data_IF_479854737520
#
_entry.id   IF_479854737520
#
_cell.length_a   1.000
_cell.length_b   1.000
_cell.length_c   1.000
_cell.angle_alpha   90.00
_cell.angle_beta   90.00
_cell.angle_gamma   90.00
#
_symmetry.space_group_name_H-M   'P 1'
#
loop_
_entity.id
_entity.type
_entity.pdbx_description
1 polymer ?
#
# COMPACT_ATOMS: atom_id res chain seq x y z
N UNK A 1 -31.32 -9.82 -13.49
CA UNK A 1 -30.93 -10.30 -12.28
C UNK A 1 -29.99 -10.81 -12.79
N UNK A 2 -29.24 -11.15 -13.80
CA UNK A 2 -28.14 -11.61 -14.08
C UNK A 2 -26.58 -10.74 -13.62
N UNK A 3 -26.41 -9.56 -13.60
CA UNK A 3 -25.76 -8.45 -13.66
C UNK A 3 -25.23 -8.62 -12.27
N UNK A 4 -25.81 -8.76 -10.86
CA UNK A 4 -25.34 -8.27 -9.95
C UNK A 4 -25.16 -9.70 -9.25
N UNK A 5 -25.34 -11.40 -9.40
CA UNK A 5 -24.48 -12.29 -9.52
C UNK A 5 -23.27 -12.45 -9.64
N UNK A 6 -22.94 -11.79 -11.55
CA UNK A 6 -21.90 -11.79 -12.01
C UNK A 6 -20.54 -10.93 -11.22
N UNK A 7 -21.46 -9.89 -10.45
CA UNK A 7 -20.07 -9.20 -9.82
C UNK A 7 -19.86 -9.95 -8.50
N UNK A 8 -21.10 -10.32 -7.06
CA UNK A 8 -20.87 -10.79 -6.24
C UNK A 8 -19.81 -12.37 -6.82
N UNK A 9 -19.95 -13.01 -7.82
CA UNK A 9 -19.11 -14.37 -8.42
C UNK A 9 -17.83 -13.64 -8.09
N UNK A 10 -17.07 -12.59 -9.11
CA UNK A 10 -16.02 -12.50 -8.97
C UNK A 10 -15.57 -11.76 -7.97
N UNK A 11 -15.74 -11.47 -7.39
CA UNK A 11 -15.55 -10.43 -5.98
C UNK A 11 -15.05 -11.57 -5.01
N UNK A 12 -16.46 -12.52 -4.72
CA UNK A 12 -15.62 -13.54 -3.76
C UNK A 12 -14.75 -14.51 -4.33
N UNK A 13 -14.38 -14.62 -5.58
CA UNK A 13 -13.58 -15.50 -6.03
C UNK A 13 -12.15 -14.31 -6.23
N UNK A 14 -12.26 -13.53 -5.71
CA UNK A 14 -10.71 -12.57 -5.61
C UNK A 14 -10.43 -12.36 -4.45
N UNK A 15 -11.41 -12.01 -2.92
CA UNK A 15 -10.99 -12.20 -1.87
C UNK A 15 -11.26 -13.61 -1.33
N UNK A 16 -11.40 -14.83 -1.80
CA UNK A 16 -11.10 -16.17 -1.37
C UNK A 16 -12.01 -16.55 -0.41
N UNK A 17 -13.52 -15.50 -0.39
CA UNK A 17 -14.88 -15.33 0.68
C UNK A 17 -15.74 -15.89 -0.19
N UNK A 18 -15.88 -17.35 0.01
CA UNK A 18 -17.45 -18.03 -0.63
C UNK A 18 -18.77 -16.79 0.33
N UNK A 19 -19.59 -16.31 -0.82
CA UNK A 19 -21.00 -15.65 -0.20
C UNK A 19 -21.58 -16.79 0.08
N UNK A 20 -22.31 -16.62 1.73
CA UNK A 20 -23.39 -17.36 2.08
C UNK A 20 -24.54 -17.53 0.91
N UNK A 21 -24.35 -18.32 0.29
CA UNK A 21 -25.13 -18.98 -0.77
C UNK A 21 -26.30 -20.05 -0.80
N UNK A 22 -27.60 -19.68 -1.23
CA UNK A 22 -28.77 -21.27 -0.91
C UNK A 22 -27.80 -22.17 -2.05
N UNK A 23 -28.64 -22.98 -1.90
CA UNK A 23 -28.43 -24.39 -2.73
C UNK A 23 -28.57 -23.75 -4.52
N UNK A 24 -29.23 -23.16 -5.06
CA UNK A 24 -29.50 -22.98 -6.09
C UNK A 24 -28.21 -21.86 -6.99
N UNK A 25 -27.97 -20.69 -5.73
CA UNK A 25 -27.09 -20.16 -6.07
C UNK A 25 -25.77 -20.87 -6.34
N UNK A 26 -25.74 -21.45 -5.21
CA UNK A 26 -24.04 -22.29 -4.67
C UNK A 26 -23.91 -23.17 -6.54
N UNK A 27 -24.83 -24.04 -6.87
CA UNK A 27 -24.81 -24.02 -8.67
C UNK A 27 -24.39 -23.69 -9.64
N UNK A 28 -25.22 -22.52 -9.33
CA UNK A 28 -24.56 -21.11 -10.30
C UNK A 28 -23.16 -20.98 -10.06
N UNK A 29 -22.76 -20.54 -8.94
CA UNK A 29 -21.19 -20.74 -8.49
C UNK A 29 -20.20 -20.98 -9.00
N UNK A 30 -20.53 -22.80 -8.82
CA UNK A 30 -19.47 -23.90 -8.95
C UNK A 30 -19.43 -23.76 -10.16
N UNK A 31 -20.29 -23.53 -11.47
CA UNK A 31 -20.09 -23.51 -12.78
C UNK A 31 -19.51 -22.37 -13.01
N UNK A 32 -19.81 -21.15 -12.54
CA UNK A 32 -18.83 -20.07 -12.82
C UNK A 32 -17.87 -20.08 -12.41
N UNK A 33 -17.18 -20.34 -11.06
CA UNK A 33 -16.04 -21.08 -10.81
C UNK A 33 -15.06 -21.55 -12.10
N UNK A 34 -15.66 -22.88 -12.17
CA UNK A 34 -14.74 -23.88 -12.69
C UNK A 34 -15.08 -22.95 -14.57
N UNK A 35 -15.79 -22.14 -15.06
CA UNK A 35 -15.41 -21.46 -16.45
C UNK A 35 -14.59 -20.56 -16.12
N UNK A 36 -14.03 -20.11 -14.66
CA UNK A 36 -13.18 -18.85 -14.64
C UNK A 36 -11.89 -19.20 -14.40
N UNK A 37 -11.95 -20.68 -14.58
CA UNK A 37 -10.53 -21.42 -14.58
C UNK A 37 -9.64 -21.07 -16.47
N UNK A 38 -10.37 -21.50 -17.07
CA UNK A 38 -9.90 -21.41 -18.81
C UNK A 38 -9.95 -19.99 -18.32
N UNK A 39 -10.47 -19.40 -18.40
CA UNK A 39 -10.30 -17.66 -18.32
C UNK A 39 -9.15 -17.04 -17.91
N UNK A 40 -8.74 -17.60 -16.55
CA UNK A 40 -7.29 -17.30 -15.99
C UNK A 40 -6.41 -17.97 -16.83
N UNK A 41 -6.46 -19.17 -17.13
CA UNK A 41 -5.02 -19.72 -18.02
C UNK A 41 -4.97 -18.85 -19.21
N UNK A 42 -6.17 -18.62 -19.97
CA UNK A 42 -5.92 -17.70 -20.97
C UNK A 42 -5.47 -16.41 -20.81
N UNK A 43 -5.97 -16.09 -19.52
CA UNK A 43 -5.11 -14.39 -19.40
C UNK A 43 -4.12 -14.07 -19.07
N UNK A 44 -3.32 -15.75 -18.50
CA UNK A 44 -2.18 -15.49 -17.45
C UNK A 44 -0.81 -15.63 -18.76
N UNK A 45 0.30 -15.39 -19.36
CA UNK A 45 1.25 -15.11 -20.17
C UNK A 45 1.85 -16.56 -19.68
N UNK A 46 2.38 -17.21 -20.88
CA UNK A 46 2.49 -18.78 -21.23
C UNK A 46 3.40 -18.89 -20.42
N UNK A 47 4.37 -18.34 -19.95
CA UNK A 47 5.71 -18.43 -19.03
C UNK A 47 5.12 -19.19 -18.01
N UNK A 48 3.57 -18.78 -17.49
CA UNK A 48 3.31 -18.97 -16.17
C UNK A 48 1.51 -19.73 -16.62
N UNK A 49 1.45 -20.34 -17.44
CA UNK A 49 0.71 -21.14 -17.46
C UNK A 49 0.49 -22.62 -16.95
N UNK A 50 1.82 -22.78 -17.00
CA UNK A 50 1.68 -24.20 -16.16
C UNK A 50 1.61 -24.11 -14.28
N UNK A 51 1.48 -23.10 -13.68
CA UNK A 51 0.46 -22.85 -12.46
C UNK A 51 -0.67 -22.96 -12.42
N UNK A 52 -1.70 -22.67 -13.36
CA UNK A 52 -2.90 -23.28 -12.99
C UNK A 52 -3.43 -24.07 -14.37
N UNK A 53 -2.47 -25.15 -15.27
CA UNK A 53 -3.18 -25.67 -15.90
C UNK A 53 -3.52 -26.98 -15.29
N UNK A 54 -3.59 -27.05 -14.18
CA UNK A 54 -4.18 -28.47 -13.43
C UNK A 54 -5.32 -28.01 -12.28
N UNK A 55 -5.81 -26.69 -12.76
CA UNK A 55 -6.74 -26.04 -12.02
C UNK A 55 -8.23 -26.30 -12.30
N UNK A 56 -8.89 -26.85 -11.84
CA UNK A 56 -10.17 -27.04 -11.90
C UNK A 56 -11.55 -25.82 -11.79
N UNK A 57 -10.83 -24.84 -10.89
CA UNK A 57 -11.78 -23.63 -10.18
C UNK A 57 -10.85 -22.46 -10.44
N UNK A 58 -11.78 -21.66 -11.28
CA UNK A 58 -11.14 -20.18 -11.13
C UNK A 58 -10.60 -19.53 -9.38
N UNK A 59 -11.56 -20.01 -8.47
CA UNK A 59 -10.45 -19.30 -7.18
C UNK A 59 -9.55 -20.46 -7.12
N UNK A 60 -9.01 -21.86 -7.27
CA UNK A 60 -7.95 -22.82 -7.07
C UNK A 60 -6.73 -21.96 -8.21
N UNK A 61 -7.42 -21.63 -9.26
CA UNK A 61 -5.92 -21.09 -10.32
C UNK A 61 -5.91 -19.59 -9.57
N UNK A 62 -6.58 -18.63 -9.13
CA UNK A 62 -6.50 -17.41 -8.45
C UNK A 62 -5.49 -17.06 -7.32
N UNK A 63 -5.64 -18.79 -6.54
CA UNK A 63 -5.37 -18.54 -5.07
C UNK A 63 -3.97 -19.02 -5.39
N UNK A 64 -3.60 -20.37 -6.96
CA UNK A 64 -2.02 -20.47 -6.65
C UNK A 64 -1.50 -19.21 -7.27
N UNK A 65 -2.11 -18.55 -8.58
CA UNK A 65 -0.61 -17.37 -9.28
C UNK A 65 -0.99 -16.33 -7.92
N UNK A 66 -1.69 -15.92 -7.29
CA UNK A 66 -1.71 -15.42 -5.72
C UNK A 66 -0.56 -15.68 -4.82
N UNK A 67 -0.91 -17.34 -4.60
CA UNK A 67 0.17 -17.60 -3.75
C UNK A 67 1.94 -17.63 -4.49
N UNK A 68 1.71 -17.82 -5.61
CA UNK A 68 3.18 -17.76 -6.84
C UNK A 68 4.07 -16.15 -6.58
N UNK A 69 2.93 -15.40 -6.82
CA UNK A 69 3.77 -13.75 -6.92
C UNK A 69 3.24 -12.81 -5.76
N UNK A 70 2.63 -13.77 -4.98
CA UNK A 70 2.76 -12.94 -2.94
C UNK A 70 3.78 -13.66 -2.51
N UNK A 71 3.95 -14.62 -3.06
CA UNK A 71 5.89 -15.43 -2.10
C UNK A 71 6.86 -14.12 -1.94
N UNK A 72 7.12 -14.29 -1.10
CA UNK A 72 7.96 -13.02 -0.56
C UNK A 72 9.26 -13.55 -0.84
N UNK A 73 9.65 -13.08 -1.79
CA UNK A 73 10.90 -13.84 -2.33
C UNK A 73 12.10 -12.50 -2.06
N UNK A 74 13.34 -13.20 -1.71
CA UNK A 74 14.88 -12.60 -1.73
C UNK A 74 14.80 -11.25 -3.13
N UNK A 75 14.46 -11.20 -3.91
CA UNK A 75 14.00 -10.66 -5.16
C UNK A 75 12.63 -9.09 -5.03
N UNK A 76 11.88 -9.42 -4.41
CA UNK A 76 10.88 -8.76 -4.17
C UNK A 76 11.22 -7.92 -2.93
N UNK A 77 11.59 -8.41 -2.05
CA UNK A 77 12.16 -7.94 -0.91
C UNK A 77 13.71 -6.94 -0.90
N UNK A 78 13.91 -7.28 -2.03
CA UNK A 78 15.25 -6.27 -2.50
C UNK A 78 14.82 -4.74 -3.04
N UNK A 79 13.93 -5.15 -4.09
CA UNK A 79 13.28 -3.74 -4.80
C UNK A 79 12.30 -2.92 -3.74
N UNK A 80 11.57 -4.12 -2.60
CA UNK A 80 11.20 -3.24 -1.71
C UNK A 80 11.95 -2.54 -0.76
N UNK A 81 12.98 -2.95 -0.55
CA UNK A 81 13.49 -2.03 0.36
C UNK A 81 14.80 -1.01 -0.63
N UNK A 82 15.04 -1.36 -1.84
CA UNK A 82 15.56 0.08 -3.07
C UNK A 82 14.64 1.15 -2.79
N UNK A 83 13.23 0.34 -3.38
CA UNK A 83 12.24 1.85 -3.45
C UNK A 83 12.41 2.29 -2.08
N UNK A 84 12.34 1.98 -0.51
CA UNK A 84 12.15 2.41 0.53
C UNK A 84 13.02 4.04 0.83
N UNK A 85 14.24 2.46 0.47
CA UNK A 85 15.39 3.62 0.71
C UNK A 85 15.32 4.56 -0.47
N UNK A 86 14.69 5.04 -1.56
CA UNK A 86 14.35 6.01 -2.37
C UNK A 86 13.61 6.88 -2.53
N UNK A 87 12.91 6.38 -1.59
CA UNK A 87 11.48 7.53 -1.36
C UNK A 87 11.98 8.97 -1.08
N UNK A 88 11.35 9.96 -1.73
CA UNK A 88 11.35 11.34 -1.37
C UNK A 88 10.28 12.11 -1.09
N UNK A 89 10.22 13.09 0.13
CA UNK A 89 9.05 13.84 0.17
C UNK A 89 8.87 14.70 -0.60
N UNK A 90 8.07 15.10 -1.21
CA UNK A 90 7.42 15.96 -1.90
C UNK A 90 6.79 16.92 -0.80
N UNK A 91 7.49 18.68 -1.08
CA UNK A 91 6.29 19.19 -0.53
C UNK A 91 5.17 19.47 -0.56
N UNK A 92 4.32 19.13 -1.30
CA UNK A 92 2.72 19.21 -1.48
C UNK A 92 2.12 17.99 -0.89
N UNK A 93 3.06 16.78 -0.82
CA UNK A 93 2.44 15.75 -0.14
C UNK A 93 2.48 15.86 1.42
N UNK A 94 1.37 15.35 1.96
CA UNK A 94 1.28 15.33 3.45
C UNK A 94 2.01 14.39 3.84
N UNK A 95 2.91 14.49 5.12
CA UNK A 95 4.02 13.18 5.78
C UNK A 95 3.15 11.93 6.02
N UNK A 96 1.90 12.25 6.65
CA UNK A 96 1.01 11.04 6.79
C UNK A 96 0.68 9.99 6.07
N UNK A 97 0.61 10.88 4.80
CA UNK A 97 0.02 10.10 3.28
C UNK A 97 1.56 9.42 2.82
N UNK A 98 2.43 10.24 2.82
CA UNK A 98 3.76 9.38 2.40
C UNK A 98 4.35 8.13 2.94
N UNK A 99 3.81 8.22 4.17
CA UNK A 99 3.70 6.98 5.05
C UNK A 99 3.10 6.00 4.86
N UNK A 100 1.60 6.37 4.98
CA UNK A 100 1.10 5.38 4.37
C UNK A 100 0.88 4.65 3.05
N UNK A 101 1.78 5.22 2.13
CA UNK A 101 1.94 4.83 1.25
C UNK A 101 3.01 3.82 1.17
N UNK A 102 4.02 4.02 1.99
CA UNK A 102 5.38 3.54 1.27
C UNK A 102 5.02 2.17 2.64
N UNK A 103 4.61 2.14 3.63
CA UNK A 103 4.07 1.03 4.27
C UNK A 103 3.28 0.14 3.95
N UNK A 104 2.28 0.27 2.83
CA UNK A 104 1.53 -0.21 2.22
C UNK A 104 2.74 -0.85 0.82
N UNK A 105 3.04 0.16 0.54
CA UNK A 105 4.40 -0.40 -1.18
C UNK A 105 4.68 -1.64 -0.40
N UNK A 106 5.32 -1.41 1.20
CA UNK A 106 6.62 -2.78 1.87
C UNK A 106 5.38 -3.46 2.24
N UNK A 107 4.87 -3.53 2.96
CA UNK A 107 3.93 -4.63 2.71
C UNK A 107 3.16 -5.65 1.44
N UNK A 108 3.04 -5.09 0.90
CA UNK A 108 2.75 -5.76 -0.95
C UNK A 108 3.73 -6.77 -1.14
N UNK A 109 5.03 -6.55 -0.57
CA UNK A 109 6.22 -7.14 -1.18
C UNK A 109 6.59 -8.26 0.13
N UNK A 110 5.37 -8.67 1.32
CA UNK A 110 5.74 -9.15 2.81
C UNK A 110 7.19 -8.52 3.33
N UNK A 111 7.41 -6.83 2.89
CA UNK A 111 8.65 -6.75 4.13
C UNK A 111 8.23 -5.70 4.92
N UNK A 112 8.10 -5.85 6.15
CA UNK A 112 8.19 -5.23 7.75
C UNK A 112 9.30 -4.67 8.16
N UNK A 113 9.00 -3.62 8.26
CA UNK A 113 10.27 -2.44 8.57
C UNK A 113 10.19 -2.33 10.00
N UNK A 114 10.76 -2.61 11.19
CA UNK A 114 11.14 -1.63 12.38
C UNK A 114 10.60 0.18 12.24
N UNK A 115 9.98 0.22 13.03
CA UNK A 115 9.83 1.60 13.28
C UNK A 115 10.97 2.60 13.75
N UNK A 116 12.35 2.15 13.63
CA UNK A 116 12.98 2.60 13.95
C UNK A 116 14.23 2.86 12.85
N UNK A 117 14.35 1.96 11.97
CA UNK A 117 14.87 1.81 10.27
C UNK A 117 13.35 3.14 9.49
N UNK A 118 12.44 2.79 9.80
CA UNK A 118 11.06 4.00 9.35
C UNK A 118 11.80 5.13 9.35
N UNK A 119 11.63 5.77 10.89
CA UNK A 119 12.14 6.84 11.49
C UNK A 119 13.34 7.46 10.91
N UNK A 120 14.07 6.60 10.57
CA UNK A 120 15.74 7.21 10.16
C UNK A 120 15.48 7.48 8.55
N UNK A 121 14.98 6.10 7.47
CA UNK A 121 14.81 6.84 6.72
C UNK A 121 13.80 8.31 6.46
N UNK A 122 12.66 8.81 6.96
CA UNK A 122 11.62 9.16 7.08
C UNK A 122 12.73 10.56 7.05
N UNK A 123 13.31 10.89 8.24
CA UNK A 123 14.30 11.71 8.71
C UNK A 123 15.68 12.10 7.66
N UNK A 124 15.69 11.06 6.65
CA UNK A 124 16.62 11.49 5.96
C UNK A 124 16.39 11.78 4.01
N UNK A 125 15.32 11.44 4.54
CA UNK A 125 14.54 11.91 2.86
C UNK A 125 13.40 12.66 2.80
N UNK A 126 12.94 13.88 4.05
CA UNK A 126 12.09 14.62 4.22
C UNK A 126 12.50 15.93 3.15
N UNK A 127 11.40 16.34 2.85
CA UNK A 127 12.21 18.06 1.38
C UNK A 127 12.93 18.62 2.74
N UNK A 128 13.91 19.34 2.13
CA UNK A 128 14.71 20.38 2.53
C UNK A 128 14.19 21.67 3.47
N UNK A 129 12.91 22.13 3.05
CA UNK A 129 12.04 22.75 3.65
C UNK A 129 11.35 22.16 5.17
N UNK A 130 11.87 20.79 5.51
CA UNK A 130 11.61 20.47 6.81
C UNK A 130 13.28 20.39 7.69
N UNK A 131 13.82 20.70 6.69
CA UNK A 131 15.24 20.70 7.53
C UNK A 131 15.97 21.38 9.17
N UNK A 132 15.37 22.21 9.26
CA UNK A 132 15.09 23.00 10.11
C UNK A 132 14.37 22.45 11.69
N UNK A 133 13.03 21.86 11.06
CA UNK A 133 12.67 21.50 12.05
C UNK A 133 12.96 19.72 12.26
N UNK A 134 13.61 19.31 11.16
CA UNK A 134 14.49 18.13 11.70
C UNK A 134 15.55 18.04 12.94
N UNK A 135 16.64 19.55 12.33
CA UNK A 135 17.62 19.67 13.90
C UNK A 135 16.73 20.09 14.87
N UNK A 136 15.73 20.68 15.07
CA UNK A 136 15.03 20.61 16.15
C UNK A 136 14.71 19.89 16.61
N UNK A 137 14.36 18.42 16.47
CA UNK A 137 13.16 17.31 16.83
C UNK A 137 15.04 16.24 17.61
N UNK A 138 15.87 16.62 16.62
CA UNK A 138 16.91 15.89 17.39
C UNK A 138 17.99 16.40 18.24
N UNK A 139 18.02 17.62 17.96
CA UNK A 139 17.82 18.49 19.46
C UNK A 139 17.65 18.15 20.67
N UNK A 140 16.15 18.15 20.74
CA UNK A 140 15.43 17.77 21.76
C UNK A 140 15.36 16.63 22.39
N UNK A 141 15.56 15.48 21.45
CA UNK A 141 16.21 14.07 21.38
C UNK A 141 16.75 13.63 20.73
N UNK A 142 18.11 12.49 21.66
CA UNK A 142 18.66 12.10 20.81
C UNK A 142 18.13 10.64 19.96
N UNK A 143 16.97 10.06 20.36
CA UNK A 143 15.79 9.05 19.65
C UNK A 143 14.63 9.51 20.00
N UNK A 144 14.32 10.17 18.86
CA UNK A 144 12.62 10.88 18.58
C UNK A 144 11.64 9.50 18.77
N UNK A 145 10.68 9.26 19.42
CA UNK A 145 9.82 8.46 18.64
C UNK A 145 9.06 9.04 17.40
N UNK A 146 8.55 8.31 16.54
CA UNK A 146 7.67 8.24 15.23
C UNK A 146 6.39 8.84 15.66
N UNK A 147 6.02 9.18 16.45
CA UNK A 147 4.60 9.74 16.83
C UNK A 147 5.20 11.36 16.97
N UNK A 148 6.15 11.48 17.99
CA UNK A 148 6.55 12.58 18.05
C UNK A 148 7.03 13.52 17.08
N UNK A 149 7.62 12.95 15.89
CA UNK A 149 8.10 13.28 14.68
C UNK A 149 6.84 13.50 14.00
N UNK A 150 5.68 13.10 14.01
CA UNK A 150 4.51 13.05 12.92
C UNK A 150 4.21 14.59 13.50
N UNK A 151 3.64 14.59 14.75
CA UNK A 151 3.48 15.94 15.50
C UNK A 151 4.19 17.07 15.26
N UNK A 152 5.23 16.83 15.11
CA UNK A 152 5.93 18.76 14.89
C UNK A 152 6.35 18.61 13.71
N UNK A 153 6.08 17.85 12.61
CA UNK A 153 6.42 17.83 11.13
C UNK A 153 5.01 18.52 10.53
N UNK A 154 3.79 17.86 11.10
CA UNK A 154 2.07 18.33 11.28
C UNK A 154 2.30 19.80 11.68
N UNK A 155 2.35 20.39 12.96
CA UNK A 155 2.83 21.56 13.64
C UNK A 155 3.33 22.28 12.69
N UNK A 156 4.32 22.17 12.10
CA UNK A 156 5.21 22.84 10.77
C UNK A 156 4.59 23.55 10.22
N UNK A 157 4.07 22.45 8.93
CA UNK A 157 3.26 22.20 7.84
C UNK A 157 2.21 23.62 8.13
N UNK A 158 1.32 23.43 9.64
CA UNK A 158 0.61 24.34 9.71
C UNK A 158 0.77 25.47 9.83
N UNK A 159 1.83 26.08 10.45
CA UNK A 159 2.57 27.41 11.21
C UNK A 159 2.77 28.30 9.57
N UNK A 160 3.04 27.64 8.92
CA UNK A 160 3.02 28.44 7.22
C UNK A 160 1.73 28.60 6.59
N UNK A 161 0.44 27.93 6.80
CA UNK A 161 -0.60 29.04 6.31
C UNK A 161 -1.12 29.52 7.27
N UNK A 162 -0.71 30.37 8.53
CA UNK A 162 -1.00 31.77 8.67
C UNK A 162 -0.27 32.76 8.42
N UNK A 163 -1.36 33.33 7.42
CA UNK A 163 -1.47 35.01 6.89
C UNK A 163 -0.63 35.46 7.94
N UNK A 164 0.33 35.65 7.22
CA UNK A 164 0.79 36.85 8.88
C UNK A 164 0.03 38.25 7.87
N UNK A 165 -0.97 38.52 8.96
CA UNK A 165 -2.14 39.49 9.09
C UNK A 165 -0.43 40.98 9.21
N UNK A 166 -0.71 41.36 7.90
CA UNK A 166 0.45 42.84 8.17
C UNK A 166 -0.68 43.81 8.88
N UNK A 167 0.37 44.15 9.64
CA UNK A 167 -0.05 45.35 10.81
C UNK A 167 0.51 46.08 9.84
N UNK A 168 0.50 47.66 9.35
CA UNK A 168 0.39 48.52 8.97
C UNK A 168 0.74 49.51 10.05
N UNK A 169 1.90 49.34 9.82
CA UNK A 169 2.60 50.46 11.09
C UNK A 169 3.06 51.43 10.05
N UNK A 170 1.63 52.48 10.98
CA UNK A 170 2.51 54.35 10.32
C UNK A 170 3.07 54.55 9.26
N UNK A 171 2.07 55.74 8.42
CA UNK A 171 3.26 56.72 8.11
C UNK A 171 2.01 58.21 8.75
N UNK A 172 1.60 58.67 9.68
CA UNK A 172 2.24 60.08 10.14
C UNK A 172 1.14 61.22 9.19
#
# INVERSE_FOLDING_TARGET
MMGALCTISMTGIVTGKIPALNLEERKNWDRSDGMLSGYIYRRVSDGYQYLVEECETGTAAWAVLKAHFKKSTIGNQMIAHAAFYQVQHEPDCPISRLLQSTKQKLAAFGVQIDNTKFKNVLLMHLNDFFHTVCLSILAQSPEPDLAKIKEMLARSTATDSVTIKSEDALAA
#
